data_IF_279199480056
#
_entry.id   IF_279199480056
#
_cell.length_a   1.000
_cell.length_b   1.000
_cell.length_c   1.000
_cell.angle_alpha   90.00
_cell.angle_beta   90.00
_cell.angle_gamma   90.00
#
_symmetry.space_group_name_H-M   'P 1'
#
loop_
_entity.id
_entity.type
_entity.pdbx_description
1 polymer ?
#
# COMPACT_ATOMS: atom_id res chain seq x y z
N UNK A 1 11.72 -9.25 -39.03
CA UNK A 1 11.41 -8.73 -37.65
C UNK A 1 12.69 -8.26 -36.64
N UNK A 2 12.72 -7.05 -36.45
CA UNK A 2 13.65 -6.32 -35.70
C UNK A 2 13.02 -6.45 -34.54
N UNK A 3 14.00 -7.29 -33.42
CA UNK A 3 13.65 -6.83 -32.20
C UNK A 3 13.79 -5.54 -31.51
N UNK A 4 12.20 -4.90 -30.39
CA UNK A 4 12.39 -3.62 -29.91
C UNK A 4 13.91 -3.41 -29.31
N UNK A 5 14.24 -2.15 -29.55
CA UNK A 5 16.00 -1.82 -28.33
C UNK A 5 14.94 -1.23 -27.62
N UNK A 6 15.32 -0.93 -26.21
CA UNK A 6 14.74 -0.74 -25.06
C UNK A 6 16.12 -0.03 -24.71
N UNK A 7 16.32 1.18 -25.38
CA UNK A 7 16.76 2.13 -24.86
C UNK A 7 17.48 2.53 -23.63
N UNK A 8 18.68 2.29 -22.71
CA UNK A 8 18.69 3.01 -21.45
C UNK A 8 18.08 3.88 -21.18
N UNK A 9 17.03 4.30 -20.01
CA UNK A 9 17.28 6.19 -19.89
C UNK A 9 18.62 6.80 -19.62
N UNK A 10 18.81 8.11 -19.75
CA UNK A 10 19.68 8.69 -19.35
C UNK A 10 20.10 9.20 -18.08
N UNK A 11 18.52 9.01 -17.29
CA UNK A 11 18.81 8.95 -15.57
C UNK A 11 17.73 7.70 -15.46
N UNK A 12 19.13 6.42 -15.05
CA UNK A 12 18.66 5.42 -14.25
C UNK A 12 17.98 5.63 -12.66
N UNK A 13 16.77 4.90 -12.40
CA UNK A 13 16.35 5.34 -11.19
C UNK A 13 17.17 4.19 -10.19
N UNK A 14 17.85 4.75 -9.09
CA UNK A 14 18.92 3.67 -8.66
C UNK A 14 17.73 2.87 -7.56
N UNK A 15 18.22 1.46 -7.58
CA UNK A 15 17.55 0.90 -6.78
C UNK A 15 17.01 1.09 -4.91
N UNK A 16 17.48 2.12 -4.54
CA UNK A 16 17.01 3.07 -3.08
C UNK A 16 15.97 3.74 -4.19
N UNK A 17 16.39 4.29 -4.42
CA UNK A 17 14.82 5.00 -4.97
C UNK A 17 14.05 4.25 -5.78
N UNK A 18 13.89 3.50 -6.36
CA UNK A 18 12.58 2.38 -6.54
C UNK A 18 12.06 2.17 -5.16
N UNK A 19 12.84 1.42 -4.53
CA UNK A 19 11.95 1.07 -2.73
C UNK A 19 11.48 2.42 -2.40
N UNK A 20 11.76 3.46 -2.18
CA UNK A 20 11.13 4.33 -1.57
C UNK A 20 10.42 4.51 -2.49
N UNK A 21 9.89 4.94 -3.94
CA UNK A 21 9.11 4.95 -4.49
C UNK A 21 8.02 4.27 -4.58
N UNK A 22 8.20 2.93 -4.41
CA UNK A 22 6.96 1.83 -4.10
C UNK A 22 6.46 2.06 -2.60
N UNK A 23 7.07 2.22 -1.63
CA UNK A 23 6.76 2.51 -0.09
C UNK A 23 5.93 3.50 -0.15
N UNK A 24 6.19 4.57 -1.04
CA UNK A 24 5.35 5.64 -1.11
C UNK A 24 4.16 5.50 -2.18
N UNK A 25 4.04 4.51 -2.97
CA UNK A 25 2.98 4.20 -3.67
C UNK A 25 2.17 3.48 -2.43
N UNK A 26 2.53 2.90 -1.79
CA UNK A 26 1.85 2.32 -0.71
C UNK A 26 1.13 2.77 0.46
N UNK A 27 1.67 3.94 1.01
CA UNK A 27 1.22 4.80 1.95
C UNK A 27 0.24 6.10 1.32
N UNK A 28 0.23 6.07 -0.50
CA UNK A 28 -0.56 6.70 -0.97
C UNK A 28 -1.63 6.41 -1.00
N UNK A 29 -1.91 4.75 -1.59
CA UNK A 29 -2.87 4.18 -1.44
C UNK A 29 -3.73 4.12 -0.23
N UNK A 30 -3.23 3.69 0.70
CA UNK A 30 -3.63 3.32 2.39
C UNK A 30 -4.14 5.03 2.99
N UNK A 31 -3.24 6.09 2.39
CA UNK A 31 -3.93 7.13 2.52
C UNK A 31 -5.58 7.71 1.87
N UNK A 32 -5.54 7.58 0.84
CA UNK A 32 -6.96 7.33 -0.07
C UNK A 32 -7.71 6.38 0.39
N UNK A 33 -7.26 5.22 1.13
CA UNK A 33 -8.66 4.37 1.43
C UNK A 33 -8.86 4.77 2.76
N UNK A 34 -8.41 5.37 3.90
CA UNK A 34 -8.61 6.10 5.20
C UNK A 34 -9.86 7.10 4.44
N UNK A 35 -9.65 8.14 3.95
CA UNK A 35 -10.34 8.91 2.99
C UNK A 35 -11.43 8.72 2.91
N UNK A 36 -11.86 7.35 2.43
CA UNK A 36 -12.75 6.32 1.75
C UNK A 36 -13.91 6.06 2.55
N UNK A 37 -12.92 5.33 3.86
CA UNK A 37 -13.63 4.65 5.01
C UNK A 37 -14.30 6.03 5.82
N UNK A 38 -13.36 7.41 5.92
CA UNK A 38 -14.07 8.59 6.86
C UNK A 38 -15.59 8.64 6.15
N UNK A 39 -15.03 8.64 4.46
CA UNK A 39 -16.95 9.23 4.03
C UNK A 39 -17.79 8.76 4.07
N UNK A 40 -17.56 7.22 3.94
CA UNK A 40 -18.41 6.33 4.09
C UNK A 40 -19.40 6.19 5.79
N UNK A 41 -18.32 6.39 6.89
CA UNK A 41 -18.37 6.65 8.10
C UNK A 41 -19.26 8.03 8.35
N UNK A 42 -19.28 8.84 7.66
CA UNK A 42 -20.06 10.26 7.73
C UNK A 42 -21.13 10.07 6.72
N UNK A 43 -21.43 9.36 5.51
CA UNK A 43 -22.34 8.93 4.98
C UNK A 43 -23.49 7.68 5.98
N UNK A 44 -22.73 6.91 6.76
CA UNK A 44 -23.79 6.04 7.89
C UNK A 44 -24.16 6.63 9.00
N UNK A 45 -23.48 7.93 9.63
CA UNK A 45 -23.74 8.86 10.43
C UNK A 45 -25.19 9.85 10.17
N UNK A 46 -24.63 10.36 9.10
CA UNK A 46 -26.06 11.40 8.42
C UNK A 46 -27.13 10.67 7.84
N UNK A 47 -27.18 8.83 7.54
CA UNK A 47 -28.19 8.52 7.31
C UNK A 47 -29.26 8.11 8.54
N UNK A 48 -28.46 7.98 10.00
CA UNK A 48 -28.79 7.67 11.50
C UNK A 48 -29.33 9.15 11.75
N UNK A 49 -29.03 9.70 11.10
CA UNK A 49 -29.44 11.55 11.73
C UNK A 49 -30.59 11.73 11.10
N UNK A 50 -31.07 11.04 9.63
CA UNK A 50 -32.45 11.51 8.94
C UNK A 50 -33.71 11.32 9.82
N UNK A 51 -34.47 12.08 9.78
CA UNK A 51 -35.83 11.52 10.38
C UNK A 51 -36.86 11.18 9.93
N UNK A 52 -36.72 11.09 8.48
CA UNK A 52 -37.22 10.41 7.38
C UNK A 52 -36.75 9.37 7.12
N UNK A 53 -36.19 8.91 7.05
CA UNK A 53 -35.29 7.39 6.76
C UNK A 53 -36.09 6.22 7.55
N UNK A 54 -36.67 5.15 6.39
CA UNK A 54 -37.10 3.94 7.15
C UNK A 54 -35.88 3.03 7.46
N UNK A 55 -36.51 2.23 7.80
CA UNK A 55 -35.86 1.04 9.14
C UNK A 55 -34.38 0.29 7.59
N UNK A 56 -35.45 0.06 6.26
CA UNK A 56 -35.18 -0.22 5.13
C UNK A 56 -34.21 0.11 5.07
N UNK A 57 -34.35 1.17 4.42
CA UNK A 57 -33.54 2.54 3.79
C UNK A 57 -32.36 2.25 4.58
N UNK A 58 -32.48 2.66 5.73
CA UNK A 58 -31.01 2.89 7.17
C UNK A 58 -30.67 1.22 6.80
N UNK A 59 -31.12 -0.16 6.42
CA UNK A 59 -30.27 -0.97 6.47
C UNK A 59 -29.78 -0.97 4.78
N UNK A 60 -30.00 -0.68 3.87
CA UNK A 60 -29.55 -0.60 2.65
C UNK A 60 -28.27 0.19 2.96
N UNK A 61 -28.39 1.35 3.27
CA UNK A 61 -27.68 2.55 3.32
C UNK A 61 -26.16 1.36 4.18
N UNK A 62 -26.35 0.98 5.33
CA UNK A 62 -25.37 0.02 6.02
C UNK A 62 -24.74 -0.81 5.42
N UNK A 63 -25.80 -1.59 4.72
CA UNK A 63 -25.22 -2.59 3.90
C UNK A 63 -23.93 -2.06 2.68
N UNK A 64 -24.51 -1.15 1.99
CA UNK A 64 -23.29 -0.67 1.21
C UNK A 64 -21.86 -0.12 1.63
N UNK A 65 -22.49 0.19 3.03
CA UNK A 65 -20.73 0.99 3.68
C UNK A 65 -20.44 -0.14 4.36
N UNK A 66 -20.92 -1.22 4.65
CA UNK A 66 -20.27 -2.35 5.13
C UNK A 66 -19.42 -3.57 4.07
N UNK A 67 -19.97 -3.01 2.70
CA UNK A 67 -19.50 -3.80 1.95
C UNK A 67 -18.83 -2.94 0.78
N UNK A 68 -18.45 -1.54 1.03
CA UNK A 68 -17.50 -0.42 1.19
C UNK A 68 -16.03 -0.83 2.00
N UNK A 69 -16.24 -1.36 3.32
CA UNK A 69 -15.32 -1.91 4.43
C UNK A 69 -14.54 -3.19 3.86
N UNK A 70 -15.38 -3.99 3.05
CA UNK A 70 -15.02 -5.21 2.86
C UNK A 70 -13.72 -5.02 1.42
N UNK A 71 -14.40 -4.53 0.61
CA UNK A 71 -13.62 -3.92 -0.83
C UNK A 71 -12.37 -3.24 -0.26
N UNK A 72 -12.09 -2.06 0.47
CA UNK A 72 -11.30 -1.96 1.18
C UNK A 72 -10.23 -2.77 2.33
N UNK A 73 -10.41 -3.55 2.83
CA UNK A 73 -9.70 -5.02 3.30
C UNK A 73 -9.52 -5.72 2.28
N UNK A 74 -9.99 -5.94 1.09
CA UNK A 74 -9.27 -6.29 -0.24
C UNK A 74 -8.04 -5.48 -0.79
N UNK A 75 -8.41 -4.53 -0.82
CA UNK A 75 -7.14 -3.75 -1.30
C UNK A 75 -6.26 -3.50 -0.26
N UNK A 76 -6.33 -3.25 1.02
CA UNK A 76 -5.43 -3.64 2.09
C UNK A 76 -4.86 -4.99 1.75
N UNK A 77 -5.08 -6.27 1.95
CA UNK A 77 -4.64 -7.24 1.55
C UNK A 77 -3.74 -6.84 0.21
N UNK A 78 -3.92 -6.37 -0.81
CA UNK A 78 -3.42 -6.04 -2.13
C UNK A 78 -1.90 -5.41 -1.65
N UNK A 79 -2.09 -4.65 -0.78
CA UNK A 79 -1.26 -3.60 -0.36
C UNK A 79 0.04 -4.17 0.36
N UNK A 80 -0.43 -5.17 1.64
CA UNK A 80 0.55 -5.89 1.93
C UNK A 80 0.98 -6.62 1.01
N UNK A 81 0.27 -7.96 0.31
CA UNK A 81 1.23 -8.70 -0.75
C UNK A 81 2.12 -7.77 -1.47
N UNK A 82 1.99 -6.55 -2.11
CA UNK A 82 2.76 -6.05 -2.67
C UNK A 82 4.12 -5.73 -1.69
N UNK A 83 3.72 -5.09 -0.18
CA UNK A 83 4.71 -4.89 0.39
C UNK A 83 5.56 -6.18 0.86
N UNK A 84 5.15 -7.35 1.52
CA UNK A 84 6.31 -8.65 1.19
C UNK A 84 6.67 -8.99 -0.07
N UNK A 85 6.19 -8.79 -1.32
CA UNK A 85 6.73 -9.10 -2.53
C UNK A 85 8.02 -8.61 -2.17
N UNK A 86 7.86 -6.80 -2.41
CA UNK A 86 9.23 -5.82 -2.49
C UNK A 86 9.76 -6.29 -1.04
N UNK A 87 9.65 -6.79 0.25
CA UNK A 87 10.28 -7.00 1.32
C UNK A 87 11.48 -8.35 1.01
N UNK A 88 10.88 -9.31 0.41
CA UNK A 88 10.98 -10.56 0.16
C UNK A 88 12.25 -10.62 -0.83
N UNK A 89 12.05 -9.82 -2.18
CA UNK A 89 12.87 -9.45 -3.18
C UNK A 89 14.21 -8.87 -3.11
N UNK A 90 13.96 -7.48 -2.08
CA UNK A 90 14.78 -6.73 -1.78
C UNK A 90 16.32 -7.65 -1.16
N UNK A 91 16.72 -8.25 -1.62
CA UNK A 91 18.09 -9.50 -1.33
C UNK A 91 19.17 -7.78 -1.59
N UNK A 92 19.68 -7.52 -0.21
CA UNK A 92 20.78 -6.57 -0.63
C UNK A 92 21.96 -8.00 -0.71
N UNK A 93 22.91 -7.81 -1.78
CA UNK A 93 24.11 -7.97 -1.78
C UNK A 93 24.75 -7.70 -0.74
N UNK A 94 24.91 -8.68 0.47
CA UNK A 94 26.24 -8.27 1.87
C UNK A 94 26.87 -7.22 1.00
N UNK A 95 27.41 -5.97 1.17
CA UNK A 95 28.45 -5.37 0.80
C UNK A 95 29.88 -6.54 0.51
N UNK A 96 30.23 -7.18 -0.74
CA UNK A 96 31.56 -7.84 -0.54
C UNK A 96 32.14 -7.37 0.32
N UNK A 97 32.81 -8.70 1.44
CA UNK A 97 33.72 -8.15 2.01
C UNK A 97 35.33 -8.22 1.50
N UNK A 98 35.59 -6.96 0.82
CA UNK A 98 36.73 -6.70 0.39
C UNK A 98 37.09 -5.48 0.88
N UNK A 99 37.11 -4.67 1.73
CA UNK A 99 37.57 -3.80 2.62
C UNK A 99 37.90 -3.39 3.86
N UNK A 100 38.40 -3.68 4.66
CA UNK A 100 39.07 -3.42 5.94
C UNK A 100 38.56 -1.80 6.74
N UNK A 101 37.41 -1.74 6.63
CA UNK A 101 36.42 -0.93 7.63
C UNK A 101 35.14 -1.35 8.02
N UNK A 102 35.25 -1.33 9.45
CA UNK A 102 34.35 -2.17 10.04
C UNK A 102 33.12 -0.62 10.55
N UNK A 103 32.06 -0.54 10.00
CA UNK A 103 30.47 -0.14 10.24
C UNK A 103 29.52 -0.90 10.12
N UNK A 104 29.44 -0.94 11.73
CA UNK A 104 27.75 -1.66 11.97
C UNK A 104 26.84 -1.47 11.08
N UNK A 105 26.41 -2.56 10.28
CA UNK A 105 25.22 -2.88 10.09
C UNK A 105 24.26 -3.31 10.83
N UNK A 106 23.90 -2.53 11.50
CA UNK A 106 21.80 -3.23 11.69
C UNK A 106 21.16 -3.97 11.18
N UNK A 107 21.16 -4.95 11.47
CA UNK A 107 20.01 -5.78 10.69
C UNK A 107 18.84 -5.27 11.41
N UNK A 108 18.09 -4.32 10.57
CA UNK A 108 16.64 -4.11 11.56
C UNK A 108 15.29 -4.88 10.96
N UNK A 109 15.57 -5.68 9.59
CA UNK A 109 14.32 -6.24 8.94
C UNK A 109 13.93 -7.98 9.36
N UNK A 110 14.41 -8.00 10.44
CA UNK A 110 14.04 -9.53 10.72
C UNK A 110 13.23 -9.62 11.88
N UNK A 111 12.30 -8.75 12.42
CA UNK A 111 11.63 -8.58 13.35
C UNK A 111 10.51 -8.21 13.74
N UNK A 112 9.49 -8.41 12.17
CA UNK A 112 8.16 -8.68 11.80
C UNK A 112 7.42 -9.73 11.80
N UNK A 113 7.91 -10.85 12.57
CA UNK A 113 7.01 -12.22 12.44
C UNK A 113 6.18 -12.43 13.46
#
# INVERSE_FOLDING_TARGET
MSMPSISAHPHPVSFRQAVIDLLESIALEETAMSHILNAEGEKLQRAIAMDDLDFCQLMEVNESVANMVNVIGGLENILKDKLEFVCNNLYYPSCSADDHHHYDCHDDCNGMR
#
